data_IF_625575513108
#
_entry.id   IF_625575513108
#
_cell.length_a   1.000
_cell.length_b   1.000
_cell.length_c   1.000
_cell.angle_alpha   90.00
_cell.angle_beta   90.00
_cell.angle_gamma   90.00
#
_symmetry.space_group_name_H-M   'P 1'
#
loop_
_entity.id
_entity.type
_entity.pdbx_description
1 polymer ?
#
# COMPACT_ATOMS: atom_id res chain seq x y z
N UNK A 1 -9.12 -10.51 9.69
CA UNK A 1 -8.27 -11.62 8.40
C UNK A 1 -7.74 -12.03 8.40
N UNK A 2 -7.15 -13.67 7.74
CA UNK A 2 -6.16 -14.22 8.25
C UNK A 2 -4.68 -14.43 8.27
N UNK A 3 -4.76 -13.99 6.89
CA UNK A 3 -3.32 -13.43 6.60
C UNK A 3 -2.89 -12.39 6.20
N UNK A 4 -1.96 -11.62 6.46
CA UNK A 4 -1.14 -10.04 6.10
C UNK A 4 0.23 -10.07 6.52
N UNK A 5 0.92 -9.19 5.84
CA UNK A 5 2.61 -9.04 5.82
C UNK A 5 2.74 -7.48 5.21
N UNK A 6 4.04 -6.96 5.31
CA UNK A 6 4.52 -5.92 5.35
C UNK A 6 5.60 -6.38 4.08
N UNK A 7 5.55 -5.60 3.10
CA UNK A 7 6.54 -5.52 1.86
C UNK A 7 7.02 -4.58 1.63
N UNK A 8 8.29 -4.94 0.47
CA UNK A 8 8.96 -3.74 -0.17
C UNK A 8 8.66 -4.18 -1.62
N UNK A 9 8.54 -3.28 -2.35
CA UNK A 9 8.28 -3.69 -3.77
C UNK A 9 9.46 -3.23 -4.61
N UNK A 10 10.06 -4.25 -5.06
CA UNK A 10 11.70 -4.60 -5.34
C UNK A 10 11.22 -3.66 -7.34
N UNK A 11 10.30 -4.68 -7.71
CA UNK A 11 10.56 -3.66 -9.63
C UNK A 11 8.81 -4.17 -10.02
N UNK A 12 8.77 -4.25 -11.43
CA UNK A 12 7.89 -5.47 -11.68
C UNK A 12 8.81 -5.91 -13.18
N UNK A 13 8.36 -7.45 -13.29
CA UNK A 13 9.13 -8.30 -14.44
C UNK A 13 7.92 -8.88 -15.28
N UNK A 14 7.88 -9.81 -16.38
CA UNK A 14 7.30 -10.63 -16.56
C UNK A 14 8.00 -12.07 -16.71
N UNK A 15 6.49 -12.97 -16.54
CA UNK A 15 6.79 -14.23 -16.08
C UNK A 15 5.90 -15.05 -17.61
N UNK A 16 6.32 -16.20 -18.24
CA UNK A 16 5.24 -17.14 -18.51
C UNK A 16 4.65 -18.03 -18.31
N UNK A 17 3.59 -18.48 -18.30
CA UNK A 17 2.77 -19.65 -17.93
C UNK A 17 3.17 -20.61 -18.96
N UNK A 18 2.74 -21.77 -18.66
CA UNK A 18 2.52 -23.39 -18.90
C UNK A 18 2.60 -23.11 -20.60
N UNK A 19 1.81 -22.44 -20.59
CA UNK A 19 0.51 -21.91 -22.26
C UNK A 19 1.45 -21.29 -23.01
N UNK A 20 2.85 -20.41 -23.04
CA UNK A 20 3.00 -19.38 -23.30
C UNK A 20 3.07 -17.73 -23.25
N UNK A 21 1.45 -17.55 -22.37
CA UNK A 21 1.23 -16.39 -22.12
C UNK A 21 2.04 -15.54 -21.22
N UNK A 22 1.86 -14.32 -21.64
CA UNK A 22 2.73 -13.29 -20.91
C UNK A 22 2.17 -13.06 -19.96
N UNK A 23 2.80 -12.83 -18.66
CA UNK A 23 1.83 -12.70 -17.44
C UNK A 23 2.67 -11.13 -16.58
N UNK A 24 2.45 -10.11 -16.84
CA UNK A 24 2.82 -8.82 -15.71
C UNK A 24 2.97 -9.23 -14.77
N UNK A 25 4.15 -9.74 -13.69
CA UNK A 25 4.67 -9.55 -12.31
C UNK A 25 5.06 -8.44 -11.40
N UNK A 26 4.60 -7.89 -10.51
CA UNK A 26 5.21 -6.93 -9.16
C UNK A 26 5.98 -8.31 -8.45
N UNK A 27 7.20 -7.57 -8.04
CA UNK A 27 8.17 -8.29 -7.47
C UNK A 27 7.87 -7.60 -6.13
N UNK A 28 7.62 -8.27 -5.03
CA UNK A 28 7.55 -7.80 -3.61
C UNK A 28 8.09 -8.55 -2.75
N UNK A 29 8.98 -7.80 -1.84
CA UNK A 29 10.18 -8.25 -1.07
C UNK A 29 9.01 -8.41 -0.01
N UNK A 30 8.48 -9.81 0.97
CA UNK A 30 7.80 -9.59 1.55
C UNK A 30 8.11 -10.10 3.11
N UNK A 31 8.05 -9.62 4.16
CA UNK A 31 9.11 -10.05 5.36
C UNK A 31 10.94 -10.25 5.31
N UNK A 32 11.80 -11.03 6.47
CA UNK A 32 10.72 -11.20 7.43
C UNK A 32 9.88 -10.37 8.59
N UNK A 33 8.90 -10.59 9.15
CA UNK A 33 8.47 -9.46 9.84
C UNK A 33 8.34 -10.10 11.51
N UNK A 34 8.60 -9.66 12.21
CA UNK A 34 8.97 -9.74 13.55
C UNK A 34 7.76 -9.38 14.37
N UNK A 35 6.93 -9.95 15.09
CA UNK A 35 5.78 -9.51 16.10
C UNK A 35 6.44 -8.92 17.46
N UNK A 36 6.04 -7.51 17.31
CA UNK A 36 6.42 -7.12 18.62
C UNK A 36 5.89 -6.52 19.64
N UNK A 37 4.88 -6.69 19.26
CA UNK A 37 3.49 -6.85 20.74
C UNK A 37 2.23 -7.47 20.36
N UNK A 38 1.44 -8.13 20.79
CA UNK A 38 0.68 -8.61 20.94
C UNK A 38 -0.64 -7.75 21.77
N UNK A 39 -1.68 -7.22 21.28
CA UNK A 39 -2.44 -6.57 22.09
C UNK A 39 -4.09 -7.21 22.28
N UNK A 40 -4.81 -7.09 23.50
CA UNK A 40 -5.73 -8.23 23.83
C UNK A 40 -6.48 -7.41 24.15
N UNK A 41 -8.20 -8.05 24.41
CA UNK A 41 -9.46 -6.77 24.47
C UNK A 41 -9.19 -6.46 25.77
N UNK A 42 -8.72 -7.17 26.62
CA UNK A 42 -8.84 -6.81 28.17
C UNK A 42 -7.50 -5.89 28.50
N UNK A 43 -6.85 -5.59 27.73
CA UNK A 43 -5.47 -4.66 28.20
C UNK A 43 -5.98 -3.27 27.13
N UNK A 44 -6.10 -3.71 25.81
CA UNK A 44 -6.10 -2.64 24.56
C UNK A 44 -6.83 -2.27 24.30
N UNK A 45 -8.34 -3.05 24.40
CA UNK A 45 -9.77 -3.09 24.00
C UNK A 45 -9.79 -3.42 22.88
N UNK A 46 -8.88 -4.47 22.08
CA UNK A 46 -9.31 -4.58 21.08
C UNK A 46 -8.36 -5.53 20.54
N UNK A 47 -8.07 -7.09 19.75
CA UNK A 47 -7.61 -7.68 19.27
C UNK A 47 -6.65 -7.65 18.36
N UNK A 48 -5.19 -7.11 18.37
CA UNK A 48 -4.49 -7.11 17.63
C UNK A 48 -3.23 -7.49 17.39
N UNK A 49 -1.86 -8.07 16.14
CA UNK A 49 -0.72 -8.31 16.36
C UNK A 49 0.02 -7.26 15.67
N UNK A 50 0.97 -6.22 16.86
CA UNK A 50 2.18 -5.68 15.70
C UNK A 50 2.98 -6.50 15.69
N UNK A 51 3.90 -5.83 14.21
CA UNK A 51 4.50 -6.21 13.17
C UNK A 51 5.66 -5.58 13.17
N UNK A 52 6.91 -5.80 13.32
CA UNK A 52 8.06 -4.73 12.78
C UNK A 52 8.54 -5.15 11.39
N UNK A 53 8.75 -4.36 10.40
CA UNK A 53 9.82 -4.58 9.19
C UNK A 53 10.60 -3.82 8.89
N UNK A 54 11.63 -4.64 8.04
CA UNK A 54 12.99 -3.70 7.74
C UNK A 54 14.02 -3.06 8.94
N UNK A 55 15.03 -2.91 8.65
CA UNK A 55 16.05 -2.88 9.01
C UNK A 55 16.16 -1.42 9.24
N UNK A 56 16.49 -1.26 10.67
CA UNK A 56 17.17 0.08 11.09
C UNK A 56 18.13 0.55 11.69
N UNK A 57 19.46 1.52 11.65
CA UNK A 57 20.37 1.62 12.35
C UNK A 57 20.22 2.38 13.50
N UNK A 58 20.39 1.75 14.86
CA UNK A 58 20.24 2.04 15.97
C UNK A 58 20.42 3.40 16.18
N UNK A 59 21.87 4.43 15.99
CA UNK A 59 21.80 6.02 15.80
C UNK A 59 20.19 6.62 15.23
N UNK A 60 19.60 6.09 14.33
CA UNK A 60 18.27 6.64 14.03
C UNK A 60 17.08 5.93 14.77
N UNK A 61 17.01 5.27 15.74
CA UNK A 61 15.90 5.12 16.75
C UNK A 61 16.22 6.08 17.90
N UNK A 62 14.99 6.35 18.13
CA UNK A 62 14.55 7.57 19.42
C UNK A 62 14.87 6.94 20.57
N UNK A 63 14.49 7.50 21.91
CA UNK A 63 14.86 6.29 22.95
C UNK A 63 13.23 5.69 23.45
N UNK A 64 12.46 6.35 23.57
CA UNK A 64 10.76 5.31 23.18
C UNK A 64 10.89 4.27 22.55
N UNK A 65 11.16 4.21 21.29
CA UNK A 65 10.97 3.82 20.45
C UNK A 65 12.06 2.48 20.49
N UNK A 66 12.97 2.54 21.19
CA UNK A 66 14.03 2.00 21.33
C UNK A 66 13.70 1.03 22.78
N UNK A 67 13.15 1.48 23.90
CA UNK A 67 12.37 1.11 25.02
C UNK A 67 11.17 0.12 24.66
N UNK A 68 10.99 0.28 23.31
CA UNK A 68 9.42 -0.44 22.88
C UNK A 68 9.57 -2.34 22.29
N UNK A 69 11.04 -1.41 21.65
CA UNK A 69 11.62 -2.78 21.04
C UNK A 69 12.54 -3.74 22.12
N UNK A 70 13.18 -3.42 22.78
CA UNK A 70 13.72 -3.63 23.66
C UNK A 70 12.83 -4.84 25.08
N UNK A 71 11.48 -4.29 25.65
CA UNK A 71 10.77 -4.88 25.92
C UNK A 71 10.67 -5.94 25.58
N UNK A 72 10.36 -5.77 24.05
CA UNK A 72 10.05 -6.73 23.25
C UNK A 72 10.70 -7.95 22.95
N UNK A 73 12.37 -7.92 23.32
CA UNK A 73 13.48 -8.29 23.55
C UNK A 73 13.49 -8.84 21.68
N UNK A 74 13.11 -7.45 20.69
CA UNK A 74 13.65 -7.71 19.16
C UNK A 74 14.54 -6.47 18.62
N UNK A 75 15.31 -6.80 18.04
CA UNK A 75 15.83 -6.00 17.00
C UNK A 75 15.24 -4.43 16.32
N UNK A 76 15.34 -3.37 16.39
CA UNK A 76 14.78 -2.09 16.16
C UNK A 76 14.49 -2.22 14.53
N UNK A 77 13.16 -2.54 14.36
CA UNK A 77 12.63 -2.19 12.85
C UNK A 77 12.01 -0.77 12.36
N UNK A 78 12.65 -0.55 11.21
CA UNK A 78 11.99 0.42 10.43
C UNK A 78 10.36 0.80 10.46
N UNK A 79 9.70 0.14 10.07
CA UNK A 79 8.16 0.14 10.50
C UNK A 79 7.41 -0.81 10.92
N UNK A 80 6.74 -0.20 11.87
CA UNK A 80 5.45 -0.90 12.97
C UNK A 80 4.82 -0.53 12.49
N UNK A 81 3.32 -1.30 12.16
CA UNK A 81 2.22 -1.75 11.83
C UNK A 81 1.15 -2.72 12.62
N UNK A 82 -0.06 -2.36 13.34
CA UNK A 82 -0.80 -3.33 13.46
C UNK A 82 -1.40 -3.61 12.84
N UNK A 83 -2.06 -5.46 12.77
CA UNK A 83 -2.59 -6.07 11.75
C UNK A 83 -4.09 -6.66 12.84
N UNK A 84 -5.52 -7.01 12.54
CA UNK A 84 -5.84 -7.30 13.45
C UNK A 84 -6.53 -8.46 12.57
N UNK A 85 -5.87 -9.34 13.13
CA UNK A 85 -5.81 -11.06 12.94
C UNK A 85 -6.95 -11.60 13.68
N UNK A 86 -7.80 -12.82 13.24
CA UNK A 86 -8.60 -13.69 13.74
C UNK A 86 -7.95 -14.51 15.03
N UNK A 87 -7.22 -14.72 14.55
CA UNK A 87 -6.17 -15.71 15.73
C UNK A 87 -4.92 -14.86 16.22
N UNK A 88 -5.69 -13.61 16.30
CA UNK A 88 -4.02 -12.31 16.78
C UNK A 88 -3.41 -13.48 18.26
N UNK A 89 -4.64 -13.88 18.84
CA UNK A 89 -3.73 -14.82 20.33
C UNK A 89 -2.96 -15.77 20.19
N UNK A 90 -2.62 -16.58 19.04
CA UNK A 90 -2.07 -17.64 18.73
C UNK A 90 -0.75 -17.04 18.69
N UNK A 91 -0.22 -15.59 18.25
CA UNK A 91 1.08 -15.04 17.94
C UNK A 91 1.86 -14.91 19.07
N UNK A 92 2.99 -14.96 19.17
CA UNK A 92 3.69 -14.88 20.29
C UNK A 92 5.15 -13.38 20.14
N UNK A 93 5.32 -12.72 20.92
CA UNK A 93 6.21 -11.56 20.82
C UNK A 93 7.54 -12.20 20.30
N UNK A 94 8.33 -11.69 19.27
CA UNK A 94 9.36 -12.49 19.19
C UNK A 94 9.05 -13.13 17.58
N UNK A 95 8.52 -13.72 17.14
CA UNK A 95 7.79 -15.08 16.08
C UNK A 95 8.15 -13.87 14.92
N UNK A 96 8.62 -14.79 13.99
CA UNK A 96 8.48 -14.49 12.50
C UNK A 96 7.67 -14.58 11.36
N UNK A 97 7.16 -13.44 10.62
CA UNK A 97 6.16 -13.86 9.70
C UNK A 97 6.85 -13.71 8.46
N UNK A 98 6.66 -15.15 7.88
CA UNK A 98 7.62 -15.10 6.65
C UNK A 98 6.24 -14.93 5.50
N UNK A 99 7.04 -15.54 4.08
CA UNK A 99 6.50 -15.55 3.12
C UNK A 99 4.94 -16.91 2.54
N UNK A 100 5.26 -17.82 3.83
CA UNK A 100 5.16 -18.93 3.90
C UNK A 100 3.56 -19.07 4.38
N UNK A 101 3.00 -17.85 4.40
CA UNK A 101 1.62 -17.83 4.96
C UNK A 101 0.87 -17.56 3.81
N UNK A 102 1.32 -17.35 2.48
CA UNK A 102 0.89 -17.18 1.58
C UNK A 102 0.81 -18.50 0.96
N UNK A 103 -0.27 -19.24 -0.50
CA UNK A 103 -0.29 -19.90 -1.45
C UNK A 103 -0.05 -19.08 -2.87
N UNK A 104 0.63 -19.81 -3.88
CA UNK A 104 0.23 -19.80 -5.68
C UNK A 104 -1.11 -19.55 -5.36
N UNK A 105 -1.84 -18.83 -6.47
CA UNK A 105 -3.27 -18.54 -6.62
C UNK A 105 -3.93 -17.85 -5.12
N UNK A 106 -3.48 -17.35 -4.51
CA UNK A 106 -4.26 -16.70 -3.43
C UNK A 106 -4.57 -15.24 -3.91
N UNK A 107 -5.65 -14.61 -3.48
CA UNK A 107 -6.08 -13.61 -3.53
C UNK A 107 -5.89 -12.89 -2.63
N UNK A 108 -5.54 -10.92 -2.83
CA UNK A 108 -4.54 -10.56 -2.14
C UNK A 108 -4.85 -9.13 -1.99
N UNK A 109 -4.98 -7.98 -1.29
CA UNK A 109 -5.22 -6.96 -1.40
C UNK A 109 -4.08 -6.16 -0.87
N UNK A 110 -3.43 -5.33 -1.64
CA UNK A 110 -2.27 -4.14 -1.81
C UNK A 110 -2.60 -3.19 -1.16
N UNK A 111 -2.33 -2.67 -0.12
CA UNK A 111 -1.67 -0.92 -0.12
C UNK A 111 -0.91 -0.42 -0.01
N UNK A 112 -0.49 0.49 -0.63
CA UNK A 112 0.93 1.60 -0.66
C UNK A 112 0.71 2.91 -1.43
N UNK A 113 1.44 3.69 -0.50
CA UNK A 113 1.70 5.10 -1.11
C UNK A 113 1.91 5.39 -2.40
N UNK A 114 0.76 5.84 -3.20
CA UNK A 114 1.14 6.07 -4.89
C UNK A 114 1.89 7.29 -5.37
N UNK A 115 2.65 7.30 -5.92
CA UNK A 115 3.87 7.98 -6.55
C UNK A 115 3.19 9.57 -6.54
N UNK A 116 3.76 10.42 -6.38
CA UNK A 116 3.69 11.78 -5.88
C UNK A 116 3.72 12.43 -7.30
N UNK A 117 3.01 13.38 -7.37
CA UNK A 117 2.72 13.68 -9.35
C UNK A 117 2.34 15.81 -9.39
N UNK A 118 3.13 15.94 -7.59
CA UNK A 118 2.97 17.42 -7.46
C UNK A 118 1.56 18.13 -7.27
N UNK A 119 1.24 19.43 -7.93
CA UNK A 119 0.24 20.21 -8.20
C UNK A 119 0.02 19.53 -9.85
N UNK A 120 -1.36 19.42 -9.76
CA UNK A 120 -1.53 19.32 -11.22
C UNK A 120 -3.15 20.08 -11.69
N UNK A 121 -2.87 20.50 -12.59
CA UNK A 121 -4.67 20.76 -13.35
C UNK A 121 -6.03 20.23 -13.21
N UNK A 122 -7.08 20.63 -13.66
CA UNK A 122 -7.81 19.67 -13.45
C UNK A 122 -8.37 18.88 -14.38
N UNK A 123 -7.77 18.90 -15.59
CA UNK A 123 -7.26 18.39 -16.88
C UNK A 123 -6.74 16.52 -16.10
N UNK A 124 -5.44 17.12 -15.80
CA UNK A 124 -4.98 15.33 -15.31
C UNK A 124 -5.33 15.13 -14.12
N UNK A 125 -6.13 15.50 -13.22
CA UNK A 125 -6.31 15.76 -11.74
C UNK A 125 -7.59 14.78 -11.80
N UNK A 126 -8.77 14.84 -12.72
CA UNK A 126 -10.28 14.59 -12.88
C UNK A 126 -10.16 14.31 -14.06
N UNK A 127 -9.43 14.58 -14.83
CA UNK A 127 -9.71 13.65 -16.59
C UNK A 127 -11.04 14.44 -17.41
N UNK A 128 -10.38 16.11 -16.96
CA UNK A 128 -11.79 16.98 -17.67
C UNK A 128 -11.18 17.11 -19.03
N UNK A 129 -11.74 17.88 -20.12
CA UNK A 129 -11.87 18.03 -21.38
C UNK A 129 -10.84 19.21 -21.57
N UNK A 130 -10.02 18.98 -22.34
CA UNK A 130 -9.08 20.17 -22.80
C UNK A 130 -10.20 21.37 -23.35
N UNK A 131 -10.06 22.85 -23.63
CA UNK A 131 -10.37 23.21 -25.30
C UNK A 131 -9.86 23.26 -26.34
N UNK A 132 -10.22 23.68 -27.38
CA UNK A 132 -9.68 23.29 -28.55
C UNK A 132 -8.29 24.26 -28.59
N UNK A 133 -7.35 23.75 -29.40
CA UNK A 133 -6.02 23.99 -29.29
C UNK A 133 -5.68 24.80 -31.03
N UNK A 134 -7.15 25.02 -31.58
CA UNK A 134 -6.80 25.64 -33.91
C UNK A 134 -8.39 26.75 -33.21
N UNK A 135 -8.26 27.00 -34.43
CA UNK A 135 -9.09 28.05 -34.21
C UNK A 135 -9.02 29.68 -33.87
N UNK A 136 -8.09 29.70 -33.11
CA UNK A 136 -7.66 31.15 -33.04
C UNK A 136 -8.38 30.91 -31.16
N UNK A 137 -8.43 29.70 -30.73
CA UNK A 137 -8.87 29.57 -29.09
C UNK A 137 -7.87 29.91 -28.39
N UNK A 138 -7.91 30.79 -27.48
CA UNK A 138 -6.67 30.63 -26.15
C UNK A 138 -7.53 29.98 -24.51
N UNK A 139 -8.33 28.83 -25.05
CA UNK A 139 -8.53 28.18 -24.21
C UNK A 139 -8.37 26.91 -24.16
N UNK A 140 -6.70 26.65 -24.17
CA UNK A 140 -6.35 25.58 -23.43
C UNK A 140 -6.84 24.26 -22.69
N UNK A 141 -6.25 24.47 -21.36
CA UNK A 141 -6.35 23.56 -20.60
C UNK A 141 -6.67 24.62 -19.10
N UNK A 142 -7.29 25.45 -19.71
CA UNK A 142 -8.06 26.22 -18.34
C UNK A 142 -8.91 24.79 -17.63
N UNK A 143 -9.47 25.56 -16.24
CA UNK A 143 -10.08 24.27 -15.34
C UNK A 143 -11.72 24.94 -15.69
N UNK A 144 -12.74 25.54 -16.75
CA UNK A 144 -13.39 25.88 -17.01
C UNK A 144 -14.33 27.00 -16.12
N UNK A 145 -15.43 27.05 -15.73
CA UNK A 145 -16.31 28.00 -15.04
C UNK A 145 -16.32 27.06 -13.36
N UNK A 146 -16.44 28.61 -12.67
CA UNK A 146 -16.70 27.98 -11.08
C UNK A 146 -18.10 27.83 -11.15
N UNK A 147 -19.09 27.79 -11.73
CA UNK A 147 -20.44 28.02 -11.64
C UNK A 147 -21.21 28.88 -12.11
N UNK A 148 -23.18 28.96 -11.95
CA UNK A 148 -23.44 30.06 -11.90
C UNK A 148 -23.19 31.40 -11.16
N UNK A 149 -23.94 32.91 -11.65
CA UNK A 149 -23.19 33.98 -11.25
C UNK A 149 -23.52 34.29 -10.37
N UNK A 150 -24.93 35.21 -10.11
CA UNK A 150 -24.92 35.71 -8.52
C UNK A 150 -26.19 35.09 -7.77
N UNK A 151 -26.76 34.47 -8.36
CA UNK A 151 -27.28 32.87 -8.14
C UNK A 151 -26.38 31.66 -8.03
N UNK A 152 -26.31 30.87 -7.34
CA UNK A 152 -26.19 31.05 -6.05
C UNK A 152 -24.54 31.89 -5.16
N UNK A 153 -24.02 32.76 -5.97
CA UNK A 153 -23.20 33.18 -5.45
C UNK A 153 -21.64 32.38 -4.95
N UNK A 154 -22.06 32.07 -5.08
CA UNK A 154 -20.69 30.61 -4.71
C UNK A 154 -20.26 29.35 -5.12
N UNK A 155 -18.78 28.93 -5.21
CA UNK A 155 -18.49 27.65 -5.18
C UNK A 155 -18.70 26.31 -4.63
N UNK A 156 -19.71 25.60 -5.28
CA UNK A 156 -20.08 24.20 -4.48
C UNK A 156 -19.09 23.67 -4.27
N UNK A 157 -19.06 23.05 -2.74
CA UNK A 157 -18.26 21.82 -2.55
C UNK A 157 -18.49 20.83 -3.68
N UNK A 158 -16.82 20.31 -3.41
CA UNK A 158 -16.44 19.25 -4.19
C UNK A 158 -16.12 19.62 -5.96
N UNK A 159 -16.47 20.79 -5.97
CA UNK A 159 -15.98 21.35 -7.20
C UNK A 159 -14.75 20.79 -7.48
N UNK A 160 -14.46 20.34 -8.81
CA UNK A 160 -13.30 19.68 -9.43
C UNK A 160 -11.95 20.71 -9.90
N UNK A 161 -10.99 21.24 -9.10
CA UNK A 161 -10.50 21.77 -8.95
C UNK A 161 -8.72 21.68 -9.58
N UNK A 162 -7.53 22.42 -10.04
CA UNK A 162 -6.33 22.31 -9.69
C UNK A 162 -5.68 21.52 -8.01
N UNK A 163 -5.12 20.81 -7.99
CA UNK A 163 -4.54 20.36 -6.54
C UNK A 163 -3.47 19.44 -6.39
N UNK A 164 -3.03 19.15 -5.81
CA UNK A 164 -1.85 17.89 -4.82
C UNK A 164 -2.55 16.49 -5.63
N UNK A 165 -1.80 16.13 -6.48
CA UNK A 165 -2.29 14.75 -6.82
C UNK A 165 -1.30 13.93 -6.84
N UNK A 166 -1.10 12.48 -6.46
CA UNK A 166 -0.26 11.50 -5.80
C UNK A 166 -0.13 11.69 -4.35
N UNK A 167 0.75 10.61 -3.88
CA UNK A 167 0.87 10.74 -2.89
C UNK A 167 0.04 10.14 -1.80
N UNK A 168 -0.71 9.65 -2.28
CA UNK A 168 -1.95 8.94 -1.47
C UNK A 168 -1.73 7.89 -1.58
N UNK A 169 -2.70 7.61 -0.13
CA UNK A 169 -2.82 5.77 0.29
C UNK A 169 -3.61 5.15 -0.67
N UNK A 170 -3.74 4.42 -1.62
CA UNK A 170 -4.04 3.33 -2.43
C UNK A 170 -4.34 1.79 -2.28
N UNK A 171 -5.62 1.37 -2.37
CA UNK A 171 -5.36 -0.11 -2.49
C UNK A 171 -5.95 -0.68 -3.28
N UNK A 172 -4.72 -1.25 -4.02
CA UNK A 172 -5.85 -2.11 -5.14
C UNK A 172 -5.98 -3.39 -4.94
N UNK A 173 -7.35 -3.95 -4.94
CA UNK A 173 -7.95 -5.16 -4.34
C UNK A 173 -7.74 -6.41 -5.56
N UNK A 174 -8.24 -7.47 -4.97
CA UNK A 174 -8.05 -8.77 -5.52
C UNK A 174 -6.75 -9.16 -6.74
N UNK A 175 -5.65 -9.10 -6.48
CA UNK A 175 -4.48 -9.12 -6.97
C UNK A 175 -4.05 -10.82 -6.85
N UNK A 176 -3.86 -11.73 -7.84
CA UNK A 176 -3.61 -12.91 -7.86
C UNK A 176 -1.85 -13.44 -7.40
N UNK A 177 -1.82 -14.03 -6.61
CA UNK A 177 -0.24 -14.47 -6.10
C UNK A 177 0.22 -15.02 -7.13
N UNK A 178 1.35 -15.41 -8.25
CA UNK A 178 1.53 -16.04 -9.19
C UNK A 178 2.57 -17.08 -8.87
N UNK A 179 3.16 -16.84 -7.99
CA UNK A 179 4.56 -17.63 -7.17
C UNK A 179 4.96 -16.78 -5.92
N UNK A 180 5.23 -17.64 -4.90
CA UNK A 180 5.79 -17.84 -3.95
C UNK A 180 7.17 -18.37 -3.64
N UNK A 181 8.06 -16.94 -3.45
CA UNK A 181 9.06 -18.08 -3.23
C UNK A 181 9.71 -17.89 -1.95
N UNK A 182 9.93 -18.56 -1.06
CA UNK A 182 10.44 -18.95 0.51
C UNK A 182 11.85 -18.58 0.72
N UNK A 183 12.62 -18.96 -0.55
CA UNK A 183 13.73 -19.36 -0.10
C UNK A 183 14.18 -17.44 0.00
N UNK A 184 13.81 -16.94 -0.43
CA UNK A 184 14.11 -15.57 -1.12
C UNK A 184 13.04 -14.75 -0.08
N UNK A 185 12.29 -14.86 0.53
CA UNK A 185 10.90 -13.89 0.62
C UNK A 185 10.02 -13.15 -0.59
N UNK A 186 10.08 -13.73 -1.54
CA UNK A 186 9.59 -13.13 -2.69
C UNK A 186 8.12 -13.02 -2.77
N UNK A 187 7.12 -12.99 -3.16
CA UNK A 187 5.95 -12.43 -3.59
C UNK A 187 6.07 -12.11 -5.08
N UNK A 188 5.65 -12.97 -5.91
CA UNK A 188 4.98 -12.24 -7.68
C UNK A 188 3.46 -12.23 -7.93
N UNK A 189 3.31 -10.69 -7.69
CA UNK A 189 1.65 -10.78 -7.69
C UNK A 189 1.45 -10.25 -9.39
N UNK A 190 0.28 -10.70 -9.87
CA UNK A 190 -0.07 -10.78 -11.23
C UNK A 190 -0.26 -9.18 -11.05
N UNK A 191 -0.04 -8.19 -12.29
CA UNK A 191 -0.33 -6.78 -12.58
C UNK A 191 0.57 -6.04 -12.09
N UNK A 192 -0.03 -4.05 -11.40
CA UNK A 192 0.76 -3.53 -10.87
C UNK A 192 0.00 -3.36 -9.38
N UNK A 193 1.33 -2.88 -8.45
CA UNK A 193 0.90 -2.19 -7.24
C UNK A 193 1.42 -1.05 -7.23
N UNK A 194 0.86 0.21 -6.18
CA UNK A 194 1.28 0.77 -6.26
C UNK A 194 2.27 1.38 -5.51
N UNK A 195 3.31 2.77 -5.88
CA UNK A 195 4.28 3.18 -5.09
C UNK A 195 5.06 3.05 -6.16
N UNK A 196 6.37 4.02 -5.86
CA UNK A 196 7.82 3.50 -6.43
C UNK A 196 8.45 2.24 -5.85
N UNK A 197 9.47 2.18 -6.71
CA UNK A 197 10.40 0.96 -6.25
C UNK A 197 11.03 1.44 -4.93
N UNK A 198 11.41 0.02 -4.03
CA UNK A 198 11.58 0.79 -2.26
C UNK A 198 10.62 1.13 -1.70
N UNK A 199 9.47 1.36 -1.88
CA UNK A 199 8.11 1.82 -0.81
C UNK A 199 7.57 0.74 -0.63
N UNK A 200 7.18 0.95 0.79
CA UNK A 200 6.35 0.13 1.83
C UNK A 200 5.17 -0.03 1.59
N UNK A 201 4.88 -1.58 1.29
CA UNK A 201 3.93 -1.95 0.73
C UNK A 201 3.22 -3.15 1.91
N UNK A 202 1.50 -2.70 2.42
CA UNK A 202 1.14 -3.68 3.09
C UNK A 202 0.34 -5.00 2.08
N UNK A 203 0.44 -5.88 2.68
CA UNK A 203 -0.24 -7.29 1.66
C UNK A 203 -1.58 -7.58 3.00
N UNK A 204 -2.30 -7.54 2.18
CA UNK A 204 -3.39 -8.52 3.42
C UNK A 204 -4.57 -9.91 2.31
N UNK A 205 -5.14 -10.82 2.75
CA UNK A 205 -5.53 -11.01 2.57
C UNK A 205 -7.08 -10.19 1.69
N UNK A 206 -7.63 -11.06 0.54
CA UNK A 206 -8.53 -10.32 -0.22
C UNK A 206 -9.73 -9.87 0.78
N UNK A 207 -10.60 -8.84 0.70
CA UNK A 207 -12.40 -9.27 1.34
C UNK A 207 -12.83 -9.21 0.69
N UNK A 208 -12.62 -9.12 -0.76
CA UNK A 208 -14.28 -10.15 -1.63
C UNK A 208 -14.07 -11.53 -2.21
N UNK A 209 -15.45 -12.32 -1.86
CA UNK A 209 -15.42 -13.38 -2.26
C UNK A 209 -15.08 -13.43 -3.74
N UNK A 210 -14.54 -14.90 -3.70
CA UNK A 210 -14.40 -14.81 -5.27
C UNK A 210 -15.17 -16.16 -5.81
#
# INVERSE_FOLDING_TARGET
MKKAILATKVGMTQIFNEDGQLIPVTDLQAGPCVVTQVKTEENDGYAAVQVGYGEIREKLVNKPEKGHFDKAGVAAKRFVKEFRFENAAEYTVGQEIKTDIFADGDHIDVTAVSKGKGFQGAIKRHGQSRGPMAHGSKYHRHAGSNGACSDPSKVFKGKHMPGHMGNVQVTVQNLEIVRVDTENNLLLVKGAVPGPKKSLVTIKETVKSL
#
